data_IF_225926324756
#
_entry.id   IF_225926324756
#
_cell.length_a   1.000
_cell.length_b   1.000
_cell.length_c   1.000
_cell.angle_alpha   90.00
_cell.angle_beta   90.00
_cell.angle_gamma   90.00
#
_symmetry.space_group_name_H-M   'P 1'
#
loop_
_entity.id
_entity.type
_entity.pdbx_description
1 polymer ?
#
# COMPACT_ATOMS: atom_id res chain seq x y z
N UNK A 1 -7.19 29.07 -0.39
CA UNK A 1 -7.62 27.85 0.51
C UNK A 1 -7.13 27.12 1.19
N UNK A 2 -7.37 26.73 2.72
CA UNK A 2 -6.43 26.13 3.42
C UNK A 2 -6.64 24.63 3.17
N UNK A 3 -5.61 24.25 3.12
CA UNK A 3 -5.07 23.02 3.42
C UNK A 3 -5.46 22.60 4.76
N UNK A 4 -6.84 21.54 5.00
CA UNK A 4 -7.04 21.24 6.56
C UNK A 4 -5.91 20.05 6.74
N UNK A 5 -5.15 20.91 7.38
CA UNK A 5 -4.00 19.12 8.33
C UNK A 5 -5.07 18.29 8.77
N UNK A 6 -5.28 17.45 8.00
CA UNK A 6 -5.47 15.82 7.98
C UNK A 6 -5.28 15.73 9.84
N UNK A 7 -5.36 15.96 11.06
CA UNK A 7 -4.69 15.72 11.90
C UNK A 7 -4.93 14.37 12.58
N UNK A 8 -4.18 13.36 11.76
CA UNK A 8 -4.37 11.41 11.76
C UNK A 8 -4.05 12.06 13.07
N UNK A 9 -5.80 10.89 13.57
CA UNK A 9 -5.92 11.34 15.23
C UNK A 9 -5.50 10.20 15.93
N UNK A 10 -4.47 10.28 16.65
CA UNK A 10 -3.79 9.16 17.22
C UNK A 10 -4.67 8.27 17.70
N UNK A 11 -4.19 6.68 17.66
CA UNK A 11 -5.21 5.98 18.54
C UNK A 11 -4.92 6.03 19.83
N UNK A 12 -5.90 6.47 20.75
CA UNK A 12 -5.55 6.28 22.20
C UNK A 12 -6.73 5.45 23.17
N UNK A 13 -6.11 4.21 23.14
CA UNK A 13 -6.18 3.14 23.72
C UNK A 13 -7.14 3.58 25.18
N UNK A 14 -6.98 4.32 26.14
CA UNK A 14 -7.33 4.57 27.16
C UNK A 14 -8.48 5.58 27.19
N UNK A 15 -8.70 6.22 26.17
CA UNK A 15 -10.16 6.88 25.75
C UNK A 15 -10.52 5.86 25.44
N UNK A 16 -10.58 4.90 24.34
CA UNK A 16 -11.41 3.63 24.01
C UNK A 16 -11.28 3.02 25.17
N UNK A 17 -11.30 2.67 26.05
CA UNK A 17 -11.34 1.87 27.40
C UNK A 17 -12.43 2.56 28.06
N UNK A 18 -11.97 3.81 28.67
CA UNK A 18 -13.23 4.72 28.87
C UNK A 18 -14.58 4.80 28.51
N UNK A 19 -14.57 4.38 27.19
CA UNK A 19 -15.73 4.50 26.51
C UNK A 19 -16.49 3.33 26.42
N UNK A 20 -16.07 2.15 27.04
CA UNK A 20 -16.39 0.71 27.18
C UNK A 20 -15.88 -0.32 26.49
N UNK A 21 -15.01 0.14 25.32
CA UNK A 21 -14.21 -0.19 23.72
C UNK A 21 -13.06 -0.84 24.52
N UNK A 22 -12.61 -1.90 25.11
CA UNK A 22 -10.77 -2.33 25.51
C UNK A 22 -10.95 -3.42 24.34
N UNK A 23 -10.11 -2.80 23.05
CA UNK A 23 -9.57 -3.55 22.26
C UNK A 23 -8.34 -3.37 22.56
N UNK A 24 -7.47 -3.42 23.17
CA UNK A 24 -6.08 -3.25 23.72
C UNK A 24 -5.57 -4.69 23.75
N UNK A 25 -5.94 -5.48 24.52
CA UNK A 25 -6.04 -6.62 24.52
C UNK A 25 -5.64 -7.52 23.47
N UNK A 26 -6.52 -7.51 22.68
CA UNK A 26 -6.79 -8.11 21.54
C UNK A 26 -5.58 -7.79 20.59
N UNK A 27 -5.13 -6.39 20.07
CA UNK A 27 -4.09 -6.17 19.34
C UNK A 27 -2.61 -6.00 20.37
N UNK A 28 -2.32 -6.49 21.61
CA UNK A 28 -1.13 -6.53 22.34
C UNK A 28 -1.42 -8.39 21.81
N UNK A 29 -1.78 -9.08 22.12
CA UNK A 29 -1.78 -10.70 21.65
C UNK A 29 -1.17 -10.56 20.14
N UNK A 30 -1.44 -9.68 19.25
CA UNK A 30 -0.85 -9.81 17.71
C UNK A 30 0.24 -9.14 17.61
N UNK A 31 0.98 -8.77 18.67
CA UNK A 31 1.94 -8.25 18.36
C UNK A 31 1.75 -5.96 17.67
N UNK A 32 0.81 -5.77 17.89
CA UNK A 32 0.49 -4.72 16.84
C UNK A 32 0.72 -3.67 18.23
N UNK A 33 0.88 -3.63 18.90
CA UNK A 33 1.13 -2.24 19.61
C UNK A 33 2.23 -1.23 19.29
N UNK A 34 3.26 -1.75 18.82
CA UNK A 34 4.28 -1.26 18.35
C UNK A 34 4.11 -0.37 16.98
N UNK A 35 3.67 -1.17 16.26
CA UNK A 35 2.65 -0.15 14.95
C UNK A 35 2.22 0.88 15.46
N UNK A 36 0.90 0.81 16.60
CA UNK A 36 0.12 1.66 16.67
C UNK A 36 1.19 2.66 17.77
N UNK A 37 2.31 2.73 18.18
CA UNK A 37 3.27 3.49 19.19
C UNK A 37 3.76 4.21 17.37
N UNK A 38 4.37 3.83 16.52
CA UNK A 38 4.88 3.97 15.32
C UNK A 38 4.16 4.86 14.70
N UNK A 39 2.69 4.63 14.64
CA UNK A 39 1.64 5.64 14.19
C UNK A 39 1.28 6.90 15.15
N UNK A 40 1.24 6.43 16.16
CA UNK A 40 0.80 8.02 16.77
C UNK A 40 2.37 8.65 17.33
N UNK A 41 3.26 7.92 16.65
CA UNK A 41 4.92 9.08 16.78
C UNK A 41 5.22 10.13 15.79
N UNK A 42 6.04 10.95 16.15
CA UNK A 42 6.00 11.92 15.68
C UNK A 42 6.73 11.75 13.52
N UNK A 43 7.30 10.31 13.80
CA UNK A 43 8.06 9.81 12.48
C UNK A 43 7.03 9.57 10.89
N UNK A 44 6.21 8.93 11.83
CA UNK A 44 4.98 8.48 10.27
C UNK A 44 4.30 9.86 10.01
N UNK A 45 3.58 10.59 11.09
CA UNK A 45 3.32 12.22 11.04
C UNK A 45 4.05 12.92 9.96
N UNK A 46 5.85 12.94 10.18
CA UNK A 46 6.41 13.57 9.55
C UNK A 46 6.41 12.73 7.94
N UNK A 47 6.40 11.65 8.03
CA UNK A 47 6.95 10.90 6.94
C UNK A 47 5.79 11.10 5.94
N UNK A 48 4.09 10.96 6.51
CA UNK A 48 3.19 11.49 5.89
C UNK A 48 3.05 12.30 5.14
N UNK A 49 3.35 13.54 6.08
CA UNK A 49 3.36 15.06 5.27
C UNK A 49 4.34 15.34 4.22
N UNK A 50 5.59 14.54 4.06
CA UNK A 50 6.73 15.07 3.54
C UNK A 50 6.25 14.15 2.09
N UNK A 51 5.64 12.72 2.42
CA UNK A 51 4.98 12.09 0.99
C UNK A 51 3.93 12.72 0.32
N UNK A 52 2.89 13.73 1.00
CA UNK A 52 1.56 13.70 0.42
C UNK A 52 1.86 15.27 -0.48
N UNK A 53 2.88 16.64 0.47
CA UNK A 53 3.00 17.51 -0.42
C UNK A 53 3.57 17.22 -1.58
N UNK A 54 4.71 15.84 -1.46
CA UNK A 54 5.36 16.33 -2.88
C UNK A 54 4.77 15.23 -3.88
N UNK A 55 3.86 14.53 -3.86
CA UNK A 55 2.90 13.42 -4.60
C UNK A 55 2.38 13.91 -5.32
N UNK A 56 2.25 13.48 -6.54
CA UNK A 56 1.94 13.24 -7.88
C UNK A 56 1.23 12.53 -8.43
N UNK A 57 0.65 12.22 -9.22
CA UNK A 57 0.53 11.26 -10.08
C UNK A 57 0.84 11.39 -11.29
N UNK A 58 1.45 10.37 -11.89
CA UNK A 58 2.65 10.22 -13.07
C UNK A 58 1.90 9.39 -13.87
N UNK A 59 0.87 9.57 -14.84
CA UNK A 59 0.34 9.27 -16.01
C UNK A 59 0.79 9.07 -17.00
N UNK A 60 0.26 8.53 -18.74
CA UNK A 60 0.70 8.63 -19.52
C UNK A 60 0.80 9.90 -20.23
N UNK A 61 -0.14 11.02 -19.82
CA UNK A 61 0.14 12.29 -20.25
C UNK A 61 1.27 13.40 -19.67
N UNK A 62 1.45 12.71 -18.26
CA UNK A 62 2.93 13.14 -17.90
C UNK A 62 4.06 12.79 -18.27
N UNK A 63 3.96 11.34 -18.33
CA UNK A 63 5.31 11.08 -19.71
C UNK A 63 5.54 11.89 -20.93
N UNK A 64 4.16 12.14 -21.70
CA UNK A 64 4.43 12.61 -22.29
C UNK A 64 4.68 14.01 -22.29
N UNK A 65 4.21 14.62 -21.51
CA UNK A 65 4.97 16.29 -21.01
C UNK A 65 6.48 16.02 -20.54
N UNK A 66 7.18 14.95 -20.20
CA UNK A 66 7.96 15.08 -19.56
C UNK A 66 9.15 14.97 -20.70
N UNK A 67 8.93 14.13 -22.12
CA UNK A 67 9.20 13.84 -23.05
C UNK A 67 9.66 15.69 -24.19
N UNK A 68 8.86 16.09 -23.89
CA UNK A 68 8.08 16.99 -24.81
C UNK A 68 9.00 18.69 -24.13
N UNK A 69 9.25 18.45 -22.69
CA UNK A 69 9.68 19.38 -21.83
C UNK A 69 11.55 18.84 -22.28
N UNK A 70 11.85 17.83 -22.53
CA UNK A 70 13.27 17.23 -22.94
C UNK A 70 13.66 17.67 -24.30
N UNK A 71 12.83 17.16 -25.29
CA UNK A 71 12.87 18.01 -26.36
C UNK A 71 12.81 19.81 -26.36
N UNK A 72 12.57 20.09 -25.69
CA UNK A 72 12.38 21.88 -25.47
C UNK A 72 13.33 22.38 -25.04
N UNK A 73 14.09 21.93 -24.00
CA UNK A 73 15.65 21.44 -23.56
C UNK A 73 16.79 21.59 -24.49
N UNK A 74 16.51 20.55 -25.56
CA UNK A 74 17.56 19.66 -26.24
C UNK A 74 16.32 19.47 -27.41
N UNK A 75 17.02 20.76 -28.17
CA UNK A 75 15.93 20.13 -29.97
C UNK A 75 16.46 19.30 -30.67
N UNK A 76 17.82 18.86 -30.23
CA UNK A 76 18.50 17.39 -30.88
C UNK A 76 18.18 15.88 -30.79
N UNK A 77 16.94 16.01 -29.57
CA UNK A 77 16.07 14.74 -29.13
C UNK A 77 15.11 15.03 -29.85
N UNK A 78 14.44 15.72 -30.68
CA UNK A 78 13.29 15.43 -31.52
C UNK A 78 13.11 14.25 -32.73
N UNK A 79 12.05 13.45 -32.21
CA UNK A 79 11.66 12.11 -33.17
C UNK A 79 13.12 11.00 -32.55
N UNK A 80 13.55 11.01 -31.45
CA UNK A 80 14.55 9.92 -30.77
C UNK A 80 13.27 9.51 -29.52
N UNK A 81 13.51 8.07 -29.48
CA UNK A 81 12.80 7.53 -28.69
C UNK A 81 12.76 7.84 -26.94
N UNK A 82 11.91 7.38 -26.14
CA UNK A 82 12.28 7.74 -24.90
C UNK A 82 13.41 7.05 -23.96
N UNK A 83 13.58 6.02 -24.27
CA UNK A 83 15.31 5.38 -24.08
C UNK A 83 16.43 5.94 -24.65
N UNK A 84 15.85 6.29 -25.87
CA UNK A 84 17.21 7.82 -26.71
C UNK A 84 17.33 8.49 -26.07
N UNK A 85 16.33 9.25 -25.53
CA UNK A 85 16.45 10.46 -24.61
C UNK A 85 16.77 10.54 -23.39
N UNK A 86 17.27 9.18 -22.93
CA UNK A 86 17.72 8.85 -21.18
C UNK A 86 16.59 8.83 -20.42
N UNK A 87 14.97 8.91 -20.71
CA UNK A 87 14.04 8.65 -20.08
C UNK A 87 13.62 7.30 -19.81
N UNK A 88 13.14 6.83 -18.43
CA UNK A 88 13.03 6.23 -18.12
C UNK A 88 11.47 5.29 -18.47
N UNK A 89 11.13 3.90 -19.15
CA UNK A 89 9.82 3.78 -19.96
C UNK A 89 8.55 3.85 -18.96
N UNK A 90 7.26 4.56 -19.53
CA UNK A 90 6.73 4.81 -18.72
C UNK A 90 5.74 2.90 -19.09
N UNK A 91 5.60 2.62 -17.99
CA UNK A 91 5.10 1.09 -17.44
C UNK A 91 3.65 1.53 -17.17
N UNK A 92 3.58 2.09 -16.13
CA UNK A 92 2.03 1.91 -15.44
C UNK A 92 1.97 3.13 -14.86
N UNK A 93 0.63 3.88 -14.46
CA UNK A 93 0.30 4.95 -14.00
C UNK A 93 1.01 4.52 -11.77
N UNK A 94 1.34 5.92 -11.50
CA UNK A 94 1.96 5.32 -10.04
C UNK A 94 1.92 6.85 -9.96
N UNK A 95 2.00 6.85 -8.19
CA UNK A 95 2.19 8.02 -7.77
C UNK A 95 3.59 8.25 -7.54
N UNK A 96 4.10 9.60 -7.61
CA UNK A 96 5.66 9.49 -7.42
C UNK A 96 5.27 10.67 -6.36
N UNK A 97 6.81 10.19 -5.47
CA UNK A 97 6.85 11.84 -4.22
C UNK A 97 8.56 11.44 -4.42
N UNK A 98 8.56 12.01 -2.68
CA UNK A 98 10.11 12.35 -2.04
C UNK A 98 10.11 12.92 -0.78
N UNK A 99 10.29 11.82 -0.08
CA UNK A 99 10.37 11.45 1.31
C UNK A 99 11.81 12.30 1.91
N UNK A 100 12.45 12.79 2.46
CA UNK A 100 13.75 13.35 2.64
C UNK A 100 15.16 13.30 1.58
N UNK A 101 14.30 13.55 0.41
CA UNK A 101 15.42 13.28 -0.89
C UNK A 101 15.25 11.66 -1.54
N UNK A 102 14.89 10.71 -0.68
CA UNK A 102 14.87 9.62 -1.54
C UNK A 102 13.22 9.51 -2.21
N UNK A 103 13.57 9.20 -3.44
CA UNK A 103 12.66 9.26 -4.30
C UNK A 103 11.28 7.48 -3.89
N UNK A 104 10.33 8.43 -4.01
CA UNK A 104 9.15 6.91 -3.48
C UNK A 104 8.07 7.03 -4.74
N UNK A 105 8.06 5.70 -5.34
CA UNK A 105 7.10 5.00 -6.48
C UNK A 105 6.23 4.34 -6.01
N UNK A 106 4.48 4.54 -6.21
CA UNK A 106 3.85 3.78 -5.72
C UNK A 106 2.67 3.52 -6.80
N UNK A 107 3.18 2.25 -7.44
CA UNK A 107 1.88 1.30 -8.48
C UNK A 107 1.41 1.13 -7.98
N UNK A 108 -0.23 0.76 -8.39
CA UNK A 108 -1.23 -0.12 -8.19
C UNK A 108 -0.69 -1.88 -7.70
N UNK A 109 -0.07 -2.10 -8.21
CA UNK A 109 0.78 -3.19 -7.99
C UNK A 109 1.14 -3.46 -6.23
N UNK A 110 1.65 -2.11 -6.01
CA UNK A 110 2.35 -1.71 -4.37
C UNK A 110 1.56 -2.48 -3.95
N UNK A 111 0.22 -0.93 -4.17
CA UNK A 111 -0.52 -1.28 -3.28
C UNK A 111 -1.41 -3.12 -3.08
N UNK A 112 -1.73 -3.30 -4.08
CA UNK A 112 -2.97 -4.60 -4.26
C UNK A 112 -1.80 -5.70 -2.95
N UNK A 113 -0.37 -5.71 -3.31
CA UNK A 113 0.53 -6.35 -3.06
C UNK A 113 0.26 -6.17 -1.13
N UNK A 114 0.30 -4.80 -0.69
CA UNK A 114 0.33 -4.70 0.68
C UNK A 114 -0.98 -4.88 1.52
N UNK A 115 -2.77 -4.85 0.51
CA UNK A 115 -3.51 -5.36 1.24
C UNK A 115 -4.11 -6.78 0.62
N UNK A 116 -2.85 -7.55 0.10
CA UNK A 116 -3.00 -9.13 -0.29
C UNK A 116 -3.92 -8.94 -0.69
N UNK A 117 -4.25 -8.83 -1.98
CA UNK A 117 -5.26 -8.42 -3.08
C UNK A 117 -4.70 -8.33 -4.92
N UNK A 118 -5.24 -9.17 -5.55
CA UNK A 118 -4.71 -9.24 -7.20
C UNK A 118 -5.21 -7.53 -7.31
N UNK A 119 -4.24 -7.13 -8.34
CA UNK A 119 -4.24 -5.43 -8.49
C UNK A 119 -4.93 -5.98 -10.00
N UNK A 120 -5.81 -6.69 -10.36
CA UNK A 120 -6.78 -7.21 -11.26
C UNK A 120 -8.13 -6.74 -10.79
N UNK A 121 -8.79 -6.24 -11.66
CA UNK A 121 -10.55 -5.43 -10.84
C UNK A 121 -11.38 -4.86 -11.73
N UNK A 122 -12.75 -5.06 -11.92
CA UNK A 122 -13.23 -4.19 -12.16
C UNK A 122 -14.03 -2.96 -11.09
N UNK A 123 -13.75 -1.60 -11.54
CA UNK A 123 -14.33 -0.78 -10.91
C UNK A 123 -15.79 -0.53 -11.69
N UNK A 124 -16.47 -0.65 -10.44
CA UNK A 124 -17.92 -0.25 -10.48
C UNK A 124 -18.73 1.37 -9.38
N UNK A 125 -18.79 2.34 -10.41
CA UNK A 125 -18.73 3.57 -9.58
C UNK A 125 -19.78 3.62 -8.58
N UNK A 126 -19.34 4.68 -7.43
CA UNK A 126 -20.25 5.40 -6.49
C UNK A 126 -21.04 3.75 -5.71
N UNK A 127 -20.60 3.32 -4.61
CA UNK A 127 -21.64 3.32 -3.47
C UNK A 127 -22.84 4.50 -2.91
N UNK A 128 -23.49 4.37 -3.59
CA UNK A 128 -24.67 5.58 -3.37
C UNK A 128 -25.07 5.56 -1.98
N UNK A 129 -26.10 4.82 -1.26
CA UNK A 129 -26.43 4.56 0.36
C UNK A 129 -26.18 3.03 0.38
N UNK A 130 -24.83 2.78 1.34
CA UNK A 130 -24.04 1.47 1.77
C UNK A 130 -25.04 0.81 2.63
N UNK A 131 -26.59 1.42 3.29
CA UNK A 131 -27.22 0.54 3.26
C UNK A 131 -28.42 -0.53 2.33
N UNK A 132 -28.50 0.15 1.04
CA UNK A 132 -28.91 0.21 0.19
C UNK A 132 -28.37 -0.57 -1.29
N UNK A 133 -27.13 -0.75 -1.31
CA UNK A 133 -26.19 -0.88 -2.05
C UNK A 133 -26.36 -2.44 -2.37
N UNK A 134 -26.59 -2.24 -3.82
CA UNK A 134 -26.41 -4.12 -4.71
C UNK A 134 -24.93 -4.91 -4.07
N UNK A 135 -23.87 -4.24 -3.70
CA UNK A 135 -23.27 -4.81 -2.92
C UNK A 135 -22.98 -5.44 -1.82
N UNK A 136 -24.45 -5.26 -0.91
CA UNK A 136 -24.60 -5.62 0.70
C UNK A 136 -24.33 -7.11 0.75
N UNK A 137 -25.33 -7.60 -0.50
CA UNK A 137 -25.31 -8.99 -0.28
C UNK A 137 -24.15 -9.82 -1.28
N UNK A 138 -23.44 -8.86 -1.80
CA UNK A 138 -22.04 -10.01 -2.46
C UNK A 138 -21.06 -9.67 -1.45
N UNK A 139 -21.01 -8.33 -0.92
CA UNK A 139 -20.06 -8.34 0.42
C UNK A 139 -20.01 -9.35 1.46
N UNK A 140 -21.55 -9.58 1.75
CA UNK A 140 -22.06 -10.54 2.83
C UNK A 140 -21.31 -12.31 2.71
N UNK A 141 -21.90 -11.98 1.43
CA UNK A 141 -21.27 -13.29 0.71
C UNK A 141 -20.24 -13.75 0.56
N UNK A 142 -19.32 -12.62 -0.10
CA UNK A 142 -17.75 -13.28 -0.07
C UNK A 142 -16.75 -12.89 1.05
N UNK A 143 -17.34 -12.57 2.26
CA UNK A 143 -16.58 -12.22 3.56
C UNK A 143 -17.13 -12.72 4.84
N UNK A 144 -18.33 -13.50 4.64
CA UNK A 144 -18.87 -14.01 6.12
C UNK A 144 -19.12 -15.75 5.23
N UNK A 145 -19.38 -15.82 4.33
CA UNK A 145 -20.19 -17.21 3.82
C UNK A 145 -19.09 -18.22 3.13
N UNK A 146 -17.57 -17.95 2.97
CA UNK A 146 -17.05 -18.31 2.37
C UNK A 146 -15.88 -19.32 2.83
N UNK A 147 -16.81 -20.65 3.25
CA UNK A 147 -15.96 -22.05 3.57
C UNK A 147 -15.02 -22.14 2.72
N UNK A 148 -14.42 -21.68 2.34
CA UNK A 148 -13.25 -22.01 1.21
C UNK A 148 -12.29 -21.21 1.71
N UNK A 149 -11.91 -19.65 2.34
CA UNK A 149 -10.81 -19.35 3.24
C UNK A 149 -10.24 -19.95 4.28
N UNK A 150 -10.57 -20.57 5.23
CA UNK A 150 -10.51 -21.66 6.06
C UNK A 150 -9.58 -22.52 5.69
N UNK A 151 -9.74 -22.69 4.51
CA UNK A 151 -8.77 -24.04 3.59
C UNK A 151 -7.78 -23.34 2.95
N UNK A 152 -7.75 -22.61 2.52
CA UNK A 152 -5.88 -21.82 2.15
C UNK A 152 -5.49 -21.69 3.31
N UNK A 153 -5.91 -20.92 4.57
CA UNK A 153 -4.94 -20.75 5.35
C UNK A 153 -3.73 -21.98 6.24
N UNK A 154 -5.12 -22.93 6.08
CA UNK A 154 -4.50 -24.49 6.19
C UNK A 154 -3.53 -25.23 5.62
N UNK A 155 -3.15 -24.82 4.19
CA UNK A 155 -2.50 -25.57 3.69
C UNK A 155 -1.04 -24.79 3.42
N UNK A 156 -0.89 -22.88 3.61
CA UNK A 156 0.41 -22.44 3.41
C UNK A 156 1.10 -22.36 4.85
N UNK A 157 0.30 -23.02 6.18
CA UNK A 157 1.18 -23.10 6.96
C UNK A 157 1.96 -24.92 7.06
N UNK A 158 1.44 -25.68 6.22
CA UNK A 158 2.45 -27.03 5.86
C UNK A 158 3.58 -26.70 4.84
N UNK A 159 3.57 -26.01 4.48
CA UNK A 159 4.80 -25.91 3.36
C UNK A 159 6.16 -24.77 3.87
N UNK A 160 5.82 -24.20 4.99
CA UNK A 160 6.82 -23.26 5.57
C UNK A 160 7.53 -24.24 7.01
N UNK A 161 6.97 -25.53 7.15
CA UNK A 161 7.86 -26.32 8.14
C UNK A 161 8.49 -27.29 7.78
N UNK A 162 9.04 -27.08 6.25
CA UNK A 162 9.91 -28.07 5.71
C UNK A 162 11.42 -27.77 4.78
N UNK A 163 11.59 -26.52 5.58
CA UNK A 163 13.22 -25.75 5.19
C UNK A 163 13.80 -25.47 5.96
N UNK A 164 13.97 -25.91 7.57
CA UNK A 164 14.73 -26.20 8.57
C UNK A 164 15.30 -27.33 8.99
N UNK A 165 15.83 -28.23 7.93
CA UNK A 165 16.31 -29.09 8.83
C UNK A 165 18.13 -29.11 8.01
N UNK A 166 18.68 -28.37 8.94
CA UNK A 166 20.04 -28.71 8.80
C UNK A 166 21.02 -30.02 9.35
N UNK A 167 21.76 -30.47 7.98
CA UNK A 167 22.45 -31.39 8.44
C UNK A 167 23.45 -31.70 9.58
N UNK A 168 23.33 -32.69 10.42
CA UNK A 168 24.10 -33.17 10.94
C UNK A 168 25.78 -33.20 10.74
N UNK A 169 26.43 -32.69 11.81
CA UNK A 169 27.93 -32.95 11.54
C UNK A 169 28.38 -34.03 12.44
N UNK A 170 28.77 -35.27 12.12
CA UNK A 170 29.27 -36.17 12.81
C UNK A 170 30.27 -36.47 12.11
N UNK A 171 31.09 -36.11 12.91
CA UNK A 171 33.06 -36.64 13.04
C UNK A 171 33.33 -38.27 13.65
N UNK A 172 33.91 -38.83 13.68
CA UNK A 172 34.48 -39.64 14.25
C UNK A 172 34.62 -41.40 13.98
N UNK A 173 35.28 -41.70 12.96
CA UNK A 173 35.98 -42.92 13.61
C UNK A 173 37.49 -42.77 13.12
#
# INVERSE_FOLDING_TARGET
MGFNDSKENPVDFKCLAFHGCDIRRFYEAQGLLDYFKMLNGPTYQTLVRHFWVRASVYNKEAAKVEEAEKVLIDPSLEGKSREEMGLEPFVCTEIRSSIMGIPVHISEDIIAFLIIRESEGSYKGGIGNSKTSQWNEVVNLSMFNNLQLSIRFSSTSSSLEREQMCPDTSSGT
#
